data_IF_130495264406
#
_entry.id   IF_130495264406
#
_cell.length_a   1.000
_cell.length_b   1.000
_cell.length_c   1.000
_cell.angle_alpha   90.00
_cell.angle_beta   90.00
_cell.angle_gamma   90.00
#
_symmetry.space_group_name_H-M   'P 1'
#
loop_
_entity.id
_entity.type
_entity.pdbx_description
1 polymer ?
#
# COMPACT_ATOMS: atom_id res chain seq x y z
N UNK A 1 1.40 20.84 -9.58
CA UNK A 1 0.13 19.73 -9.53
C UNK A 1 1.23 18.58 -9.74
N UNK A 2 1.32 17.23 -9.28
CA UNK A 2 2.24 16.09 -8.90
C UNK A 2 1.16 15.04 -8.62
N UNK A 3 1.54 14.14 -9.72
CA UNK A 3 0.97 12.66 -9.20
C UNK A 3 1.38 11.89 -8.57
N UNK A 4 1.31 11.01 -7.64
CA UNK A 4 1.70 10.11 -6.43
C UNK A 4 1.04 8.98 -6.45
N UNK A 5 1.95 8.27 -6.09
CA UNK A 5 1.23 6.71 -5.99
C UNK A 5 2.01 6.05 -4.76
N UNK A 6 1.51 5.27 -4.05
CA UNK A 6 2.19 4.50 -2.98
C UNK A 6 1.20 3.14 -3.36
N UNK A 7 2.00 1.91 -3.63
CA UNK A 7 1.97 1.15 -3.72
C UNK A 7 2.52 -0.01 -2.57
N UNK A 8 1.28 -1.20 -2.54
CA UNK A 8 1.68 -2.25 -1.84
C UNK A 8 0.90 -3.42 -1.87
N UNK A 9 2.11 -4.36 -2.08
CA UNK A 9 2.05 -5.64 -2.79
C UNK A 9 2.33 -6.60 -1.50
N UNK A 10 1.53 -7.52 -1.15
CA UNK A 10 1.97 -8.19 0.68
C UNK A 10 1.46 -10.05 0.03
N UNK A 11 2.28 -10.82 -0.24
CA UNK A 11 2.01 -12.25 -0.29
C UNK A 11 2.12 -12.80 1.04
N UNK A 12 1.16 -13.16 1.24
CA UNK A 12 1.07 -14.00 2.45
C UNK A 12 -0.32 -15.47 2.36
N UNK A 13 -0.38 -16.02 3.07
CA UNK A 13 -0.93 -17.38 3.10
C UNK A 13 -1.15 -17.91 1.93
N UNK A 14 0.04 -17.89 1.13
CA UNK A 14 -0.15 -18.57 0.18
C UNK A 14 -0.88 -17.47 -1.21
N UNK A 15 -1.09 -16.24 -1.29
CA UNK A 15 -0.74 -15.24 -2.44
C UNK A 15 0.71 -15.17 -2.95
N UNK A 16 0.90 -15.54 -4.10
CA UNK A 16 1.88 -15.34 -4.72
C UNK A 16 2.09 -14.13 -5.53
N UNK A 17 1.10 -13.17 -5.99
CA UNK A 17 1.48 -12.49 -7.39
C UNK A 17 0.85 -11.11 -6.38
N UNK A 18 1.20 -10.97 -5.58
CA UNK A 18 0.36 -9.38 -5.22
C UNK A 18 1.92 -8.29 -5.46
N UNK A 19 2.79 -9.27 -5.13
CA UNK A 19 4.05 -8.13 -5.44
C UNK A 19 4.09 -7.74 -6.97
N UNK A 20 3.96 -9.02 -8.01
CA UNK A 20 3.94 -9.01 -8.82
C UNK A 20 2.98 -7.72 -9.41
N UNK A 21 1.96 -8.20 -9.30
CA UNK A 21 0.59 -6.87 -9.52
C UNK A 21 0.92 -5.28 -9.12
N UNK A 22 1.92 -4.81 -8.08
CA UNK A 22 2.47 -3.58 -7.11
C UNK A 22 2.94 -3.66 -8.58
N UNK A 23 4.22 -4.13 -9.18
CA UNK A 23 4.89 -3.79 -9.95
C UNK A 23 4.45 -3.72 -11.64
N UNK A 24 3.47 -4.48 -12.10
CA UNK A 24 2.76 -4.21 -13.21
C UNK A 24 2.26 -2.53 -13.00
N UNK A 25 1.86 -2.27 -11.86
CA UNK A 25 0.93 -1.14 -11.82
C UNK A 25 1.83 0.28 -11.36
N UNK A 26 2.88 -0.26 -11.05
CA UNK A 26 4.30 0.39 -11.24
C UNK A 26 4.37 1.01 -12.60
N UNK A 27 4.49 0.19 -13.44
CA UNK A 27 5.04 0.55 -15.02
C UNK A 27 3.65 1.09 -15.68
N UNK A 28 2.75 1.25 -15.75
CA UNK A 28 1.56 1.43 -15.74
C UNK A 28 1.72 3.13 -15.33
N UNK A 29 1.38 3.27 -14.26
CA UNK A 29 1.00 4.59 -13.50
C UNK A 29 2.73 5.40 -13.91
N UNK A 30 3.98 4.74 -13.86
CA UNK A 30 4.71 5.68 -14.55
C UNK A 30 4.53 6.11 -16.26
N UNK A 31 4.28 5.11 -16.63
CA UNK A 31 3.19 5.57 -18.08
C UNK A 31 2.72 6.88 -17.70
N UNK A 32 2.34 7.23 -17.20
CA UNK A 32 0.92 8.39 -16.95
C UNK A 32 2.02 9.39 -15.61
N UNK A 33 3.31 9.53 -15.59
CA UNK A 33 3.60 10.60 -15.09
C UNK A 33 3.82 10.56 -13.24
N UNK A 34 3.18 9.38 -12.85
CA UNK A 34 2.89 9.14 -11.42
C UNK A 34 4.41 9.30 -10.52
N UNK A 35 4.98 9.57 -9.78
CA UNK A 35 5.59 9.14 -8.70
C UNK A 35 5.22 8.44 -7.97
N UNK A 36 6.47 7.46 -8.26
CA UNK A 36 5.79 5.71 -7.76
C UNK A 36 6.59 5.45 -6.34
N UNK A 37 6.06 4.97 -5.43
CA UNK A 37 6.51 4.39 -4.03
C UNK A 37 6.29 3.20 -4.09
N UNK A 38 7.00 2.15 -3.96
CA UNK A 38 6.32 0.73 -3.82
C UNK A 38 7.49 0.86 -2.13
N UNK A 39 5.93 -0.01 -0.82
CA UNK A 39 6.73 -0.20 -0.10
C UNK A 39 6.82 -1.08 0.58
N UNK A 40 7.77 -1.33 1.98
CA UNK A 40 8.20 -2.71 1.96
C UNK A 40 6.95 -2.83 3.41
N UNK A 41 7.21 -4.52 2.95
CA UNK A 41 6.73 -5.55 3.91
C UNK A 41 6.47 -4.62 5.38
N UNK A 42 6.84 -4.37 6.01
CA UNK A 42 6.86 -4.01 7.73
C UNK A 42 5.87 -2.44 7.95
N UNK A 43 4.90 -2.77 8.58
CA UNK A 43 3.49 -1.83 9.06
C UNK A 43 4.61 -0.50 9.62
N UNK A 44 5.29 -0.27 10.28
CA UNK A 44 6.33 0.55 10.47
C UNK A 44 6.53 1.02 9.19
N UNK A 45 7.48 0.68 8.20
CA UNK A 45 8.20 1.32 7.10
C UNK A 45 6.94 1.67 6.76
N UNK A 46 6.00 0.96 5.95
CA UNK A 46 5.39 1.44 5.27
C UNK A 46 4.00 2.63 5.83
N UNK A 47 3.70 2.70 6.50
CA UNK A 47 3.66 4.04 7.80
C UNK A 47 4.36 5.58 7.40
N UNK A 48 5.52 5.06 8.00
CA UNK A 48 6.31 6.32 7.74
C UNK A 48 7.09 6.55 6.21
N UNK A 49 6.81 5.67 5.35
CA UNK A 49 7.12 6.46 3.89
C UNK A 49 5.41 6.81 3.84
N UNK A 50 4.28 6.13 3.54
CA UNK A 50 3.26 6.42 3.38
C UNK A 50 3.05 8.15 3.98
N UNK A 51 3.80 8.35 5.12
CA UNK A 51 3.52 10.00 5.82
C UNK A 51 4.81 10.74 4.77
N UNK A 52 5.61 10.49 4.66
CA UNK A 52 6.63 11.05 4.10
C UNK A 52 6.70 11.69 2.80
N UNK A 53 5.80 10.59 1.87
CA UNK A 53 5.24 11.05 0.59
C UNK A 53 3.90 12.14 1.04
N UNK A 54 2.94 11.68 1.98
CA UNK A 54 1.83 12.74 2.26
C UNK A 54 2.27 14.06 2.48
N UNK A 55 3.71 14.48 2.87
CA UNK A 55 3.81 15.31 3.90
C UNK A 55 4.75 16.37 3.05
N UNK A 56 4.94 15.41 1.92
CA UNK A 56 5.51 16.20 0.47
C UNK A 56 4.43 16.61 -0.23
N UNK A 57 3.06 16.23 0.01
CA UNK A 57 1.48 16.79 -1.15
C UNK A 57 1.84 18.01 -0.96
N UNK A 58 1.19 18.70 -2.14
CA UNK A 58 0.53 19.72 -2.38
C UNK A 58 -1.17 19.66 -2.12
N UNK A 59 -2.57 21.01 -1.78
CA UNK A 59 -3.42 20.43 -2.19
C UNK A 59 -4.05 20.01 -3.66
N UNK A 60 -3.37 20.65 -4.02
CA UNK A 60 -3.66 20.38 -5.82
C UNK A 60 -3.25 18.99 -6.62
N UNK A 61 -2.52 18.41 -5.78
CA UNK A 61 -1.88 17.04 -6.03
C UNK A 61 -2.84 15.75 -6.20
N UNK A 62 -2.82 14.91 -7.06
CA UNK A 62 -3.44 14.01 -6.68
C UNK A 62 -2.40 12.21 -5.95
N UNK A 63 -2.80 12.29 -5.29
CA UNK A 63 -2.00 10.92 -4.73
C UNK A 63 -3.38 9.81 -4.74
N UNK A 64 -2.67 8.18 -5.14
CA UNK A 64 -2.88 6.98 -5.63
C UNK A 64 -2.46 6.35 -4.68
N UNK A 65 -3.19 5.45 -3.76
CA UNK A 65 -3.11 4.15 -2.86
C UNK A 65 -3.52 3.10 -3.45
N UNK A 66 -2.51 1.80 -3.38
CA UNK A 66 -2.82 1.10 -4.45
C UNK A 66 -2.28 -0.13 -3.15
N UNK A 67 -3.17 -1.15 -3.23
CA UNK A 67 -2.57 -2.49 -2.11
C UNK A 67 -3.59 -3.62 -3.13
N UNK A 68 -2.48 -5.07 -3.12
CA UNK A 68 -2.58 -6.23 -3.73
C UNK A 68 -2.64 -7.02 -2.58
N UNK A 69 -2.94 -7.96 -1.90
CA UNK A 69 -2.92 -8.82 -0.90
C UNK A 69 -4.34 -8.76 -0.05
N UNK A 70 -4.13 -9.58 1.11
CA UNK A 70 -5.27 -10.13 2.27
C UNK A 70 -5.79 -8.83 2.63
N UNK A 71 -7.36 -8.85 2.41
CA UNK A 71 -8.10 -7.86 3.63
C UNK A 71 -9.24 -8.73 4.46
N UNK A 72 -9.20 -8.09 5.82
CA UNK A 72 -9.82 -8.69 6.83
C UNK A 72 -10.81 -7.38 7.34
N UNK A 73 -12.05 -8.10 7.44
CA UNK A 73 -13.06 -7.21 7.84
C UNK A 73 -13.55 -7.35 9.61
N UNK A 74 -13.16 -7.15 10.14
CA UNK A 74 -13.34 -7.14 11.13
C UNK A 74 -14.05 -6.28 12.41
N UNK A 75 -15.04 -6.33 12.60
CA UNK A 75 -16.06 -5.24 13.76
C UNK A 75 -16.58 -3.85 12.56
N UNK A 76 -16.80 -4.25 11.34
CA UNK A 76 -16.54 -3.29 10.50
C UNK A 76 -15.84 -2.66 9.67
N UNK A 77 -14.56 -2.75 9.71
CA UNK A 77 -13.73 -2.17 9.69
C UNK A 77 -12.89 -3.13 8.66
N UNK A 78 -11.69 -2.23 7.33
CA UNK A 78 -11.74 -3.14 6.63
C UNK A 78 -9.60 -2.93 7.32
N UNK A 79 -9.40 -4.00 7.29
CA UNK A 79 -8.06 -4.25 7.28
C UNK A 79 -7.17 -4.47 6.21
N UNK A 80 -6.22 -3.98 5.87
CA UNK A 80 -4.95 -4.44 4.67
C UNK A 80 -4.26 -5.43 5.84
N UNK A 81 -4.00 -6.97 5.40
CA UNK A 81 -3.25 -7.93 6.10
C UNK A 81 -1.98 -7.53 5.61
N UNK A 82 -0.63 -7.79 6.68
CA UNK A 82 0.54 -7.21 5.97
C UNK A 82 1.07 -8.54 6.48
N UNK A 83 1.02 -9.49 6.91
CA UNK A 83 1.78 -10.94 7.76
C UNK A 83 0.91 -11.83 7.66
N UNK A 84 1.59 -13.05 7.56
CA UNK A 84 0.88 -14.60 7.75
C UNK A 84 -0.02 -14.23 8.66
N UNK A 85 0.69 -14.04 10.18
CA UNK A 85 -0.16 -14.12 11.30
C UNK A 85 -0.79 -12.86 11.91
N UNK A 86 -2.18 -13.19 11.25
CA UNK A 86 -3.12 -11.93 11.35
C UNK A 86 -3.49 -12.34 12.60
N UNK A 87 -3.37 -12.73 13.91
CA UNK A 87 -3.58 -12.91 15.00
C UNK A 87 -2.90 -12.04 15.99
N UNK A 88 -2.15 -10.93 15.04
CA UNK A 88 -1.00 -10.50 15.66
C UNK A 88 -1.35 -8.73 15.24
N UNK A 89 -2.00 -7.65 15.88
CA UNK A 89 -2.55 -6.79 15.08
C UNK A 89 -1.10 -5.94 14.87
N UNK A 90 0.42 -6.16 14.72
CA UNK A 90 1.38 -5.51 14.46
C UNK A 90 1.26 -5.84 12.79
N UNK A 91 0.70 -7.12 12.20
CA UNK A 91 0.40 -7.51 10.83
C UNK A 91 -0.85 -7.09 9.58
N UNK A 92 -1.60 -5.94 10.41
CA UNK A 92 -2.68 -5.53 10.01
C UNK A 92 -2.89 -3.99 9.89
N UNK A 93 -3.24 -3.04 9.16
CA UNK A 93 -3.23 -1.77 8.79
C UNK A 93 -5.09 -1.59 8.25
N UNK A 94 -5.11 -0.12 9.30
CA UNK A 94 -6.64 0.28 9.54
C UNK A 94 -7.02 1.43 8.26
N UNK A 95 -7.78 1.01 7.43
CA UNK A 95 -8.21 2.12 6.36
C UNK A 95 -9.29 2.75 6.74
N UNK A 96 -9.81 2.71 7.41
CA UNK A 96 -11.25 3.07 7.48
C UNK A 96 -10.91 4.31 8.94
#
# INVERSE_FOLDING_TARGET
MAYKAFLVGVNTQGLQYAETDTHLMQEVLQSYSYEVVLSPTTKSDLLTQLEKMLDSCQKTDTVLFYFSGHGLLDKGKLNLVLGDDTSKQTNTLDVG
#
